data_IF_863735908639
#
_entry.id   IF_863735908639
#
_cell.length_a   1.000
_cell.length_b   1.000
_cell.length_c   1.000
_cell.angle_alpha   90.00
_cell.angle_beta   90.00
_cell.angle_gamma   90.00
#
_symmetry.space_group_name_H-M   'P 1'
#
loop_
_entity.id
_entity.type
_entity.pdbx_description
1 polymer ?
#
# COMPACT_ATOMS: atom_id res chain seq x y z
N UNK A 1 -23.06 16.14 -28.78
CA UNK A 1 -23.34 15.49 -27.51
C UNK A 1 -21.81 15.49 -26.75
N UNK A 2 -22.20 15.91 -25.97
CA UNK A 2 -21.13 16.02 -24.92
C UNK A 2 -19.99 14.95 -23.82
N UNK A 3 -18.65 14.88 -23.87
CA UNK A 3 -18.47 13.73 -23.51
C UNK A 3 -17.75 14.30 -22.02
N UNK A 4 -18.19 13.69 -21.38
CA UNK A 4 -18.18 14.01 -20.07
C UNK A 4 -16.97 13.17 -19.61
N UNK A 5 -15.71 13.89 -19.25
CA UNK A 5 -14.39 12.89 -18.78
C UNK A 5 -14.31 13.15 -17.52
N UNK A 6 -14.78 11.45 -17.06
CA UNK A 6 -14.46 11.18 -15.35
C UNK A 6 -13.55 10.82 -14.98
N UNK A 7 -12.01 11.24 -15.85
CA UNK A 7 -10.71 11.35 -15.24
C UNK A 7 -10.68 12.26 -14.28
N UNK A 8 -11.44 12.89 -13.63
CA UNK A 8 -11.48 13.84 -12.46
C UNK A 8 -12.00 13.20 -11.03
N UNK A 9 -12.42 11.64 -11.38
CA UNK A 9 -12.67 11.23 -10.14
C UNK A 9 -11.89 10.33 -9.47
N UNK A 10 -10.76 10.29 -10.19
CA UNK A 10 -9.67 9.80 -9.87
C UNK A 10 -8.29 10.32 -9.74
N UNK A 11 -8.60 11.56 -9.21
CA UNK A 11 -7.90 12.61 -8.43
C UNK A 11 -7.41 12.26 -6.94
N UNK A 12 -7.40 11.36 -6.54
CA UNK A 12 -7.25 10.83 -5.04
C UNK A 12 -5.65 11.52 -5.02
N UNK A 13 -5.80 12.69 -3.74
CA UNK A 13 -4.39 13.14 -3.21
C UNK A 13 -3.10 11.93 -3.34
N UNK A 14 -2.61 11.70 -4.17
CA UNK A 14 -0.72 11.98 -3.99
C UNK A 14 -0.47 11.41 -3.38
N UNK A 15 -0.55 10.67 -1.87
CA UNK A 15 0.02 10.47 -0.80
C UNK A 15 1.09 11.45 -0.54
N UNK A 16 0.91 12.64 0.77
CA UNK A 16 2.04 13.77 1.14
C UNK A 16 2.98 12.77 1.10
N UNK A 17 4.49 13.15 1.27
CA UNK A 17 5.79 12.90 1.93
C UNK A 17 5.42 13.07 3.17
N UNK A 18 5.02 13.55 3.85
CA UNK A 18 4.83 13.57 5.01
C UNK A 18 4.25 12.47 5.60
N UNK A 19 5.01 12.10 6.89
CA UNK A 19 4.59 10.90 7.93
C UNK A 19 2.98 11.02 8.19
N UNK A 20 1.93 10.10 7.61
CA UNK A 20 0.73 10.38 8.19
C UNK A 20 1.02 9.93 9.90
N UNK A 21 -0.18 10.81 10.77
CA UNK A 21 -0.16 10.65 12.32
C UNK A 21 -0.90 9.09 12.82
N UNK A 22 -1.71 8.79 11.72
CA UNK A 22 -1.96 7.12 12.04
C UNK A 22 -1.44 6.88 10.74
N UNK A 23 -1.24 5.13 10.75
CA UNK A 23 -1.38 4.15 10.32
C UNK A 23 -1.77 2.93 10.54
N UNK A 24 -2.95 2.68 10.00
CA UNK A 24 -3.77 1.29 10.14
C UNK A 24 -3.18 0.11 8.73
N UNK A 25 -3.12 -0.98 9.81
CA UNK A 25 -2.45 -2.21 8.20
C UNK A 25 -3.90 -3.09 8.78
N UNK A 26 -4.16 -3.92 7.71
CA UNK A 26 -4.60 -4.92 7.74
C UNK A 26 -3.50 -6.17 7.28
N UNK A 27 -3.47 -7.38 8.01
CA UNK A 27 -2.47 -8.46 7.86
C UNK A 27 -2.94 -9.50 8.13
N UNK A 28 -3.30 -10.77 7.62
CA UNK A 28 -3.06 -12.07 8.12
C UNK A 28 -4.29 -12.23 8.72
N UNK A 29 -5.43 -11.71 8.70
CA UNK A 29 -6.83 -11.59 9.57
C UNK A 29 -6.85 -10.84 10.51
N UNK A 30 -5.69 -9.94 10.91
CA UNK A 30 -5.55 -9.03 12.49
C UNK A 30 -5.12 -7.63 11.79
N UNK A 31 -5.71 -6.92 12.69
CA UNK A 31 -5.81 -5.24 12.29
C UNK A 31 -4.19 -4.69 13.30
N UNK A 32 -3.21 -3.96 12.59
CA UNK A 32 -2.17 -3.01 13.48
C UNK A 32 -2.41 -1.74 13.05
N UNK A 33 -2.07 -0.95 14.09
CA UNK A 33 -1.98 0.68 14.48
C UNK A 33 -1.00 1.19 14.77
N UNK A 34 -0.38 2.08 13.77
CA UNK A 34 0.52 2.88 15.05
C UNK A 34 -0.32 4.28 15.16
N UNK A 35 0.36 5.03 16.13
CA UNK A 35 -0.02 6.66 16.45
C UNK A 35 1.35 7.30 16.63
N UNK A 36 1.34 8.48 16.08
CA UNK A 36 2.35 9.48 16.15
C UNK A 36 2.15 10.56 17.07
N UNK A 37 1.03 11.06 17.12
CA UNK A 37 -0.01 12.17 18.20
C UNK A 37 -0.11 11.45 19.23
N UNK A 38 -0.28 12.22 20.35
CA UNK A 38 -1.02 11.57 21.81
C UNK A 38 -2.82 11.83 21.00
N UNK A 39 -3.16 12.69 20.30
CA UNK A 39 -4.80 12.74 20.15
C UNK A 39 -4.82 11.64 19.07
N UNK A 40 -3.85 10.77 18.41
CA UNK A 40 -4.22 9.74 17.75
C UNK A 40 -4.58 8.37 18.43
N UNK A 41 -3.40 8.38 19.21
CA UNK A 41 -3.42 7.44 20.08
C UNK A 41 -5.10 7.42 20.91
N UNK A 42 -5.12 8.25 21.09
CA UNK A 42 -6.70 8.33 21.89
C UNK A 42 -7.56 7.75 20.99
N UNK A 43 -8.04 8.39 19.83
CA UNK A 43 -8.68 7.79 19.04
C UNK A 43 -8.61 6.81 18.54
N UNK A 44 -7.71 5.50 18.08
CA UNK A 44 -7.37 4.62 18.15
C UNK A 44 -8.00 3.85 20.02
N UNK A 45 -7.48 4.34 20.88
CA UNK A 45 -8.06 3.64 21.80
C UNK A 45 -9.41 3.58 22.24
N UNK A 46 -10.26 4.47 21.49
CA UNK A 46 -11.47 4.90 21.40
C UNK A 46 -12.17 3.43 21.17
N UNK A 47 -12.08 3.34 19.87
CA UNK A 47 -12.56 2.64 18.87
C UNK A 47 -11.73 1.62 18.67
N UNK A 48 -11.38 1.13 20.10
CA UNK A 48 -10.92 -0.40 21.12
C UNK A 48 -9.82 -0.68 20.10
N UNK A 49 -8.70 -0.56 19.41
CA UNK A 49 -7.40 -0.71 19.69
C UNK A 49 -6.53 -0.35 20.84
N UNK A 50 -6.08 -1.64 21.34
CA UNK A 50 -5.16 -1.99 22.15
C UNK A 50 -3.84 -1.89 21.98
N UNK A 51 -2.90 -1.45 22.79
CA UNK A 51 -1.45 -0.94 23.03
C UNK A 51 -0.77 -2.41 23.01
N UNK A 52 -0.26 -2.72 22.43
CA UNK A 52 1.05 -3.74 22.10
C UNK A 52 2.03 -3.75 23.14
N UNK A 53 3.13 -4.92 23.19
CA UNK A 53 4.10 -4.35 23.95
C UNK A 53 5.02 -2.75 23.33
N UNK A 54 5.14 -2.69 21.73
CA UNK A 54 5.74 -2.04 21.55
C UNK A 54 5.12 -0.49 21.32
N UNK A 55 6.28 0.54 21.81
CA UNK A 55 5.80 2.01 22.11
C UNK A 55 5.26 2.38 20.31
N UNK A 56 3.77 2.40 21.12
CA UNK A 56 2.94 3.92 19.84
C UNK A 56 2.16 2.49 18.72
N UNK A 57 2.71 1.15 19.02
CA UNK A 57 1.46 0.25 18.27
C UNK A 57 0.41 -0.21 18.79
N UNK A 58 -0.25 -0.13 18.29
CA UNK A 58 -1.90 -0.95 18.73
C UNK A 58 -2.30 -1.91 17.82
N UNK A 59 -3.42 -2.82 18.32
CA UNK A 59 -3.75 -3.79 17.55
C UNK A 59 -5.35 -4.03 17.72
N UNK A 60 -6.51 -4.39 17.25
CA UNK A 60 -7.99 -5.21 17.44
C UNK A 60 -7.61 -6.01 17.83
N UNK A 61 -8.69 -6.77 18.92
CA UNK A 61 -8.35 -7.97 18.95
C UNK A 61 -8.75 -9.04 17.64
N UNK A 62 -8.06 -10.37 18.48
CA UNK A 62 -8.31 -10.99 16.89
C UNK A 62 -9.56 -11.82 17.06
N UNK A 63 -9.72 -11.79 17.86
CA UNK A 63 -11.12 -12.34 17.92
C UNK A 63 -12.58 -11.51 17.16
N UNK A 64 -12.02 -10.56 17.03
CA UNK A 64 -13.20 -9.33 16.02
C UNK A 64 -13.44 -10.08 14.91
N UNK A 65 -14.41 -10.05 14.25
CA UNK A 65 -14.66 -10.43 13.08
C UNK A 65 -14.68 -9.47 11.69
N UNK A 66 -14.03 -9.75 10.80
CA UNK A 66 -13.65 -9.08 9.42
C UNK A 66 -14.30 -7.43 9.51
N UNK A 67 -15.96 -7.72 9.44
CA UNK A 67 -16.86 -6.53 9.34
C UNK A 67 -16.93 -5.70 11.06
N UNK A 68 -16.30 -6.65 11.60
CA UNK A 68 -16.51 -5.15 12.50
C UNK A 68 -15.46 -4.80 12.92
N UNK A 69 -13.87 -5.34 12.45
CA UNK A 69 -12.97 -4.84 12.41
C UNK A 69 -12.79 -3.86 11.28
N UNK A 70 -13.67 -3.92 10.04
CA UNK A 70 -13.56 -3.51 9.31
C UNK A 70 -14.48 -1.96 9.45
N UNK A 71 -15.42 -1.90 10.14
CA UNK A 71 -16.07 -1.17 11.15
C UNK A 71 -15.35 -0.54 12.07
N UNK A 72 -14.84 -1.04 12.96
CA UNK A 72 -13.76 0.03 13.87
C UNK A 72 -12.65 1.23 12.80
N UNK A 73 -11.93 0.17 11.96
CA UNK A 73 -10.98 1.41 11.04
C UNK A 73 -11.65 1.66 10.30
N UNK A 74 -12.83 1.81 10.10
CA UNK A 74 -13.66 3.36 9.84
C UNK A 74 -14.08 4.10 10.29
N UNK A 75 -14.87 4.00 11.53
CA UNK A 75 -15.17 4.84 12.79
C UNK A 75 -13.91 5.88 12.61
N UNK A 76 -12.64 5.03 13.12
CA UNK A 76 -11.66 5.79 13.56
C UNK A 76 -10.42 6.29 12.49
N UNK A 77 -11.07 5.87 11.49
CA UNK A 77 -10.23 6.93 10.26
C UNK A 77 -11.53 7.86 10.16
N UNK A 78 -12.78 8.04 10.23
CA UNK A 78 -13.26 9.43 10.13
C UNK A 78 -13.10 9.89 11.26
N UNK A 79 -13.00 9.54 12.29
CA UNK A 79 -13.01 10.33 13.65
C UNK A 79 -11.33 10.93 13.50
N UNK A 80 -10.69 10.67 12.97
CA UNK A 80 -8.84 11.13 12.71
C UNK A 80 -9.37 12.03 11.80
N UNK A 81 -10.07 11.90 10.74
CA UNK A 81 -10.09 12.74 9.64
C UNK A 81 -10.91 14.27 10.20
N UNK A 82 -12.10 13.82 11.07
CA UNK A 82 -12.79 14.99 11.36
C UNK A 82 -12.26 15.80 12.27
N UNK A 83 -10.94 15.26 13.15
CA UNK A 83 -9.82 16.11 13.52
C UNK A 83 -8.76 16.41 12.59
N UNK A 84 -8.63 16.53 11.74
CA UNK A 84 -7.84 17.10 10.67
C UNK A 84 -6.28 16.04 10.62
N UNK A 85 -6.46 14.91 11.10
CA UNK A 85 -5.19 13.98 11.24
C UNK A 85 -5.12 13.95 9.73
N UNK A 86 -4.13 13.43 9.16
CA UNK A 86 -3.85 12.73 8.71
C UNK A 86 -3.41 11.15 8.41
N UNK A 87 -3.96 10.15 7.80
CA UNK A 87 -4.22 8.80 8.15
C UNK A 87 -4.32 7.87 6.53
N UNK A 88 -3.62 6.95 7.03
CA UNK A 88 -3.14 6.03 5.96
C UNK A 88 -3.42 4.55 6.51
N UNK A 89 -4.64 4.29 5.58
CA UNK A 89 -5.02 2.59 5.42
C UNK A 89 -4.47 1.55 4.93
N UNK A 90 -3.13 1.07 5.24
CA UNK A 90 -2.74 -0.66 4.39
C UNK A 90 -3.82 -1.39 4.51
N UNK A 91 -4.14 -2.05 3.01
CA UNK A 91 -5.08 -2.84 3.16
C UNK A 91 -4.48 -4.61 2.58
N UNK A 92 -3.10 -4.41 3.00
CA UNK A 92 -2.21 -5.68 2.87
C UNK A 92 -1.61 -6.09 1.13
N UNK A 93 -2.57 -5.38 0.70
CA UNK A 93 -2.41 -5.49 -1.38
C UNK A 93 -0.88 -4.94 -1.18
N UNK A 94 -0.31 -5.37 -2.03
CA UNK A 94 1.17 -5.14 -2.55
C UNK A 94 1.27 -3.96 -3.47
N UNK A 95 2.03 -3.26 -3.24
CA UNK A 95 2.24 -1.98 -3.69
C UNK A 95 3.67 -2.17 -4.95
N UNK A 96 3.52 -1.52 -6.07
CA UNK A 96 4.55 -1.14 -6.76
C UNK A 96 5.77 -1.18 -6.12
N UNK A 97 5.87 -0.43 -5.41
CA UNK A 97 6.93 -0.05 -4.61
C UNK A 97 7.48 -1.53 -3.70
N UNK A 98 6.48 -2.77 -3.57
CA UNK A 98 6.60 -3.39 -2.78
C UNK A 98 7.41 -5.14 -3.37
N UNK A 99 7.24 -4.58 -5.07
CA UNK A 99 7.85 -5.61 -6.07
C UNK A 99 8.71 -5.56 -6.08
N UNK A 100 10.27 -6.44 -6.00
CA UNK A 100 11.38 -6.77 -6.05
C UNK A 100 11.75 -6.35 -6.86
N UNK A 101 12.84 -5.32 -7.58
CA UNK A 101 13.01 -4.84 -9.22
C UNK A 101 13.72 -6.27 -9.52
N UNK A 102 12.92 -6.32 -11.01
CA UNK A 102 13.29 -7.39 -12.02
C UNK A 102 14.86 -7.68 -12.08
N UNK A 103 15.24 -9.02 -11.74
CA UNK A 103 17.02 -9.16 -12.00
C UNK A 103 17.31 -8.82 -13.23
N UNK A 104 18.77 -8.14 -13.08
CA UNK A 104 19.16 -7.47 -14.54
C UNK A 104 19.58 -8.88 -15.33
N UNK A 105 18.80 -8.39 -16.72
CA UNK A 105 19.23 -9.28 -17.65
C UNK A 105 20.58 -9.29 -18.18
N UNK A 106 21.44 -10.22 -18.36
CA UNK A 106 22.76 -9.91 -18.94
C UNK A 106 22.69 -10.15 -20.30
N UNK A 107 23.19 -8.98 -20.60
CA UNK A 107 22.67 -8.70 -22.05
C UNK A 107 23.55 -10.00 -23.05
N UNK A 108 22.97 -10.19 -23.70
CA UNK A 108 22.93 -11.36 -24.94
C UNK A 108 24.09 -11.04 -25.27
N UNK A 109 25.33 -11.57 -25.41
CA UNK A 109 26.13 -10.60 -26.48
C UNK A 109 26.04 -11.66 -28.06
N UNK A 110 25.88 -10.41 -28.64
CA UNK A 110 25.51 -10.35 -30.45
C UNK A 110 26.27 -11.63 -31.01
N UNK A 111 25.45 -12.66 -31.41
CA UNK A 111 26.60 -13.65 -32.06
C UNK A 111 26.70 -12.90 -33.61
N UNK A 112 27.80 -12.58 -33.47
CA UNK A 112 29.01 -12.51 -35.06
C UNK A 112 28.37 -13.51 -36.07
N UNK A 113 27.89 -12.56 -36.80
CA UNK A 113 27.23 -13.44 -38.15
C UNK A 113 28.48 -14.12 -38.62
N UNK A 114 28.86 -15.64 -38.45
CA UNK A 114 30.27 -16.26 -39.12
C UNK A 114 30.01 -15.93 -41.07
N UNK A 115 31.18 -14.85 -41.45
CA UNK A 115 30.96 -15.05 -42.68
C UNK A 115 31.90 -16.62 -43.08
N UNK A 116 30.94 -16.42 -44.07
CA UNK A 116 31.48 -17.57 -45.63
C UNK A 116 30.92 -18.93 -45.35
N UNK A 117 30.16 -19.89 -46.02
CA UNK A 117 30.07 -20.42 -47.37
C UNK A 117 29.71 -19.84 -48.60
N UNK A 118 30.33 -18.95 -49.32
CA UNK A 118 30.33 -18.82 -50.95
C UNK A 118 30.95 -20.28 -51.59
N UNK A 119 29.47 -21.27 -52.14
CA UNK A 119 30.23 -21.99 -53.25
C UNK A 119 28.79 -23.10 -53.37
N UNK A 120 28.98 -23.33 -54.46
CA UNK A 120 28.64 -24.28 -55.66
C UNK A 120 26.85 -24.72 -55.74
N UNK A 121 25.88 -24.41 -56.74
CA UNK A 121 25.90 -25.48 -58.21
C UNK A 121 25.55 -24.26 -59.31
N UNK A 122 26.13 -24.17 -60.48
CA UNK A 122 25.78 -24.24 -61.21
C UNK A 122 24.60 -25.19 -61.56
N UNK A 123 23.51 -24.45 -62.63
CA UNK A 123 22.87 -25.42 -63.77
C UNK A 123 22.29 -24.46 -64.61
#
# INVERSE_FOLDING_TARGET
MDLVDLAWTTRYPLTTDAEPEATMRFHDGTVTATAITDRARDVLIQHGFTPTKATREYTLPAELGESDALGAVVCAESHLYTLGASVRVGLGIPTLQDIPPAPSRRPATPATPSPDQAHRRSR
#
